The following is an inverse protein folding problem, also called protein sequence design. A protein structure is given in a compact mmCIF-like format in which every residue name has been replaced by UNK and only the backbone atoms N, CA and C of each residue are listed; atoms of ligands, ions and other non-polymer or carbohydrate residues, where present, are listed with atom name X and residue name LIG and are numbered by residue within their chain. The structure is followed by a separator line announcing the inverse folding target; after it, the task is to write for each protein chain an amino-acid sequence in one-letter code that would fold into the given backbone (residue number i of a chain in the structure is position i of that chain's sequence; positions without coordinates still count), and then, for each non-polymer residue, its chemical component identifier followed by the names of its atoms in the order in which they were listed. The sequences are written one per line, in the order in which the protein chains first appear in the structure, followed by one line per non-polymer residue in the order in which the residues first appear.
data_IF_684135838622
#
_entry.id   IF_684135838622
#
_cell.length_a   1.000
_cell.length_b   1.000
_cell.length_c   1.000
_cell.angle_alpha   90.00
_cell.angle_beta   90.00
_cell.angle_gamma   90.00
#
_symmetry.space_group_name_H-M   'P 1'
#
loop_
_entity.id
_entity.type
_entity.pdbx_description
1 polymer ?
#
# COMPACT_ATOMS: atom_id res chain seq x y z
N UNK A 1 -20.89 39.31 -8.11
CA UNK A 1 -20.69 38.31 -7.06
C UNK A 1 -21.27 37.27 -7.96
N UNK A 2 -20.98 35.93 -7.74
CA UNK A 2 -19.27 35.59 -7.43
C UNK A 2 -18.71 34.30 -8.92
N UNK A 3 -17.45 34.43 -8.66
CA UNK A 3 -16.54 33.66 -9.74
C UNK A 3 -16.84 31.88 -9.56
N UNK A 4 -17.29 31.56 -11.16
CA UNK A 4 -17.09 30.07 -10.84
C UNK A 4 -15.86 29.21 -10.07
N UNK A 5 -15.87 28.47 -9.52
CA UNK A 5 -15.34 27.09 -9.03
C UNK A 5 -15.12 26.33 -10.02
N UNK A 6 -14.31 26.64 -11.18
CA UNK A 6 -14.17 24.78 -11.96
C UNK A 6 -13.34 24.18 -10.89
N UNK A 7 -13.47 22.83 -10.57
CA UNK A 7 -12.86 21.81 -9.88
C UNK A 7 -11.99 21.91 -10.54
N UNK A 8 -10.59 21.25 -10.22
CA UNK A 8 -9.35 20.88 -10.45
C UNK A 8 -9.44 19.38 -11.39
N UNK A 9 -9.70 19.37 -12.35
CA UNK A 9 -9.71 17.70 -12.98
C UNK A 9 -7.99 17.34 -13.05
N UNK A 10 -8.24 16.31 -11.81
CA UNK A 10 -6.50 15.90 -11.83
C UNK A 10 -6.73 14.52 -12.94
N UNK A 11 -6.13 14.75 -13.90
CA UNK A 11 -6.06 13.75 -14.87
C UNK A 11 -5.32 12.45 -13.89
N UNK A 12 -4.94 11.81 -13.54
CA UNK A 12 -3.95 10.79 -13.02
C UNK A 12 -3.55 9.72 -14.08
N UNK A 13 -2.40 9.87 -14.93
CA UNK A 13 -1.93 8.85 -16.02
C UNK A 13 -1.02 7.59 -14.73
N UNK A 14 -1.85 6.52 -14.87
CA UNK A 14 -1.06 5.25 -14.41
C UNK A 14 -0.39 4.81 -15.48
N UNK A 15 0.64 4.83 -15.65
CA UNK A 15 0.99 3.97 -16.49
C UNK A 15 0.74 2.60 -16.14
N UNK A 16 0.14 1.58 -17.18
CA UNK A 16 0.07 0.31 -16.87
C UNK A 16 1.18 -0.15 -17.77
N UNK A 17 1.62 -0.95 -17.32
CA UNK A 17 2.96 -1.74 -17.41
C UNK A 17 2.21 -3.53 -17.44
N UNK A 18 2.03 -4.23 -19.01
CA UNK A 18 1.83 -5.09 -18.81
C UNK A 18 3.43 -6.39 -18.83
N UNK A 19 3.75 -7.16 -18.50
CA UNK A 19 5.24 -8.16 -18.79
C UNK A 19 4.79 -9.54 -18.67
N UNK A 20 5.85 -10.27 -19.54
CA UNK A 20 5.67 -11.77 -19.99
C UNK A 20 6.73 -12.24 -18.52
N UNK A 21 6.02 -13.57 -18.22
CA UNK A 21 6.72 -15.14 -17.27
C UNK A 21 7.96 -15.02 -17.63
N UNK A 22 8.43 -15.74 -16.62
CA UNK A 22 10.28 -16.35 -16.52
C UNK A 22 10.50 -17.58 -16.69
N UNK A 23 11.82 -17.95 -17.34
CA UNK A 23 12.70 -19.05 -17.44
C UNK A 23 13.60 -18.56 -16.52
N UNK A 24 14.29 -19.93 -15.03
CA UNK A 24 15.00 -19.76 -14.19
C UNK A 24 16.48 -19.60 -14.94
N UNK A 25 17.15 -18.97 -13.58
CA UNK A 25 18.32 -19.73 -13.09
C UNK A 25 19.49 -18.89 -12.25
N UNK A 26 19.84 -19.50 -11.13
CA UNK A 26 21.10 -19.88 -10.41
C UNK A 26 21.35 -18.64 -9.73
N UNK A 27 22.04 -19.17 -8.59
CA UNK A 27 22.44 -17.88 -7.58
C UNK A 27 24.21 -18.16 -7.25
N UNK A 28 24.73 -17.07 -7.09
CA UNK A 28 26.40 -17.31 -6.71
C UNK A 28 26.72 -16.01 -5.35
N UNK A 29 27.50 -17.05 -4.51
CA UNK A 29 27.41 -16.18 -3.28
C UNK A 29 28.01 -14.33 -3.36
N UNK A 30 27.74 -13.34 -2.85
CA UNK A 30 27.86 -11.94 -3.03
C UNK A 30 29.05 -11.42 -2.00
N UNK A 31 29.89 -10.91 -2.48
CA UNK A 31 30.93 -10.27 -1.84
C UNK A 31 30.50 -9.28 -0.54
N UNK A 32 31.14 -9.11 0.42
CA UNK A 32 30.63 -8.29 1.54
C UNK A 32 30.70 -6.94 1.23
N UNK A 33 31.36 -6.21 0.56
CA UNK A 33 31.41 -5.07 -0.22
C UNK A 33 30.79 -4.80 -1.41
N UNK A 34 29.93 -5.78 -2.03
CA UNK A 34 28.66 -5.51 -2.72
C UNK A 34 27.49 -6.01 -2.12
N UNK A 35 27.46 -6.81 -0.61
CA UNK A 35 25.91 -6.70 -0.20
C UNK A 35 26.26 -5.41 0.90
N UNK A 36 27.36 -4.65 0.91
CA UNK A 36 27.13 -3.13 1.45
C UNK A 36 26.87 -2.07 -0.03
N UNK A 37 27.00 -2.21 -0.92
CA UNK A 37 26.20 -1.53 -2.17
C UNK A 37 25.21 -1.83 -2.48
N UNK A 38 24.41 -3.19 -2.20
CA UNK A 38 23.47 -3.83 -2.38
C UNK A 38 22.31 -2.93 -1.23
N UNK A 39 22.97 -2.77 -0.39
CA UNK A 39 22.19 -2.68 0.84
C UNK A 39 21.91 -0.68 1.09
N UNK A 40 23.22 -0.46 0.11
CA UNK A 40 22.75 1.18 0.42
C UNK A 40 22.02 1.60 -1.23
N UNK A 41 22.11 1.17 -2.20
CA UNK A 41 21.37 0.63 -3.09
C UNK A 41 19.79 0.86 -2.78
N UNK A 42 19.52 -0.62 -2.27
CA UNK A 42 18.02 -0.54 -1.62
C UNK A 42 17.51 0.44 -0.69
N UNK A 43 18.76 1.30 0.27
CA UNK A 43 17.99 2.29 1.41
C UNK A 43 17.96 3.47 0.24
N UNK A 44 18.48 3.52 -0.63
CA UNK A 44 18.70 4.86 -1.54
C UNK A 44 17.27 4.75 -2.44
N UNK A 45 16.94 3.23 -2.80
CA UNK A 45 15.72 2.89 -3.88
C UNK A 45 14.81 3.24 -2.59
N UNK A 46 14.31 2.49 -1.53
CA UNK A 46 13.42 3.01 -0.58
C UNK A 46 12.65 4.34 -0.23
N UNK A 47 13.79 5.25 -0.02
CA UNK A 47 13.76 6.67 0.29
C UNK A 47 13.74 7.28 -0.81
N UNK A 48 13.77 6.80 -2.37
CA UNK A 48 13.52 7.77 -3.45
C UNK A 48 11.92 7.12 -3.84
N UNK A 49 11.77 6.04 -3.35
CA UNK A 49 10.40 5.62 -3.35
C UNK A 49 9.39 6.60 -2.57
N UNK A 50 9.71 6.82 -1.08
CA UNK A 50 8.95 7.67 -0.32
C UNK A 50 8.87 8.96 -1.05
N UNK A 51 9.59 9.18 -1.89
CA UNK A 51 9.30 10.86 -2.26
C UNK A 51 8.90 11.44 -3.45
N UNK A 52 8.85 10.48 -5.00
CA UNK A 52 8.25 10.35 -6.17
C UNK A 52 9.00 11.03 -6.64
N UNK A 53 10.27 10.47 -7.41
CA UNK A 53 10.84 11.64 -8.99
C UNK A 53 12.21 11.44 -8.66
N UNK A 54 13.22 10.11 -9.58
CA UNK A 54 15.17 10.33 -9.76
C UNK A 54 15.05 10.22 -10.94
N UNK A 55 15.11 10.83 -12.24
CA UNK A 55 15.79 10.89 -13.50
C UNK A 55 17.10 11.11 -13.50
N UNK A 56 18.04 11.64 -12.23
CA UNK A 56 18.93 12.16 -12.08
C UNK A 56 19.94 11.16 -11.80
N UNK A 57 19.24 9.93 -10.73
CA UNK A 57 19.94 8.96 -10.01
C UNK A 57 20.17 7.53 -10.43
N UNK A 58 18.71 7.23 -11.02
CA UNK A 58 19.13 6.13 -12.00
C UNK A 58 20.07 6.29 -13.42
N UNK A 59 19.88 7.78 -13.54
CA UNK A 59 21.80 8.32 -14.84
C UNK A 59 22.62 7.80 -14.26
N UNK A 60 22.94 7.80 -12.73
CA UNK A 60 24.25 7.64 -12.26
C UNK A 60 24.70 6.53 -11.17
N UNK A 61 23.34 5.65 -11.34
CA UNK A 61 23.55 4.05 -11.15
C UNK A 61 23.87 3.17 -12.10
N UNK A 62 23.10 4.01 -13.88
CA UNK A 62 23.71 3.38 -15.16
C UNK A 62 25.25 3.74 -14.93
N UNK A 63 25.58 5.03 -15.12
CA UNK A 63 27.00 5.37 -15.21
C UNK A 63 28.02 4.64 -14.68
N UNK A 64 27.27 4.42 -13.21
CA UNK A 64 27.84 3.20 -12.34
C UNK A 64 27.92 1.70 -13.00
N UNK A 65 27.41 1.21 -13.17
CA UNK A 65 26.96 0.16 -14.01
C UNK A 65 27.87 -0.10 -15.15
N UNK A 66 27.97 1.08 -16.13
CA UNK A 66 28.33 1.00 -17.33
C UNK A 66 29.94 1.54 -16.96
N UNK A 67 30.72 1.67 -15.96
CA UNK A 67 31.84 2.33 -15.25
C UNK A 67 32.72 1.01 -14.92
N UNK A 68 32.27 0.04 -14.79
CA UNK A 68 32.33 -1.49 -14.24
C UNK A 68 33.30 -2.43 -15.18
N UNK A 69 34.76 -2.47 -15.28
CA UNK A 69 35.05 -3.30 -16.23
C UNK A 69 34.58 -4.68 -16.72
N UNK A 70 34.20 -4.66 -17.61
CA UNK A 70 33.30 -5.83 -17.87
C UNK A 70 34.74 -6.86 -18.68
N UNK A 71 34.52 -8.07 -17.53
CA UNK A 71 35.67 -8.99 -18.57
C UNK A 71 35.02 -9.13 -20.01
N UNK A 72 35.97 -9.56 -20.46
CA UNK A 72 35.75 -9.90 -21.81
C UNK A 72 35.30 -11.03 -22.38
N UNK A 73 33.97 -11.60 -22.41
CA UNK A 73 33.53 -12.55 -23.08
C UNK A 73 32.58 -13.15 -21.89
N UNK A 74 31.99 -12.68 -21.31
CA UNK A 74 30.47 -12.84 -20.73
C UNK A 74 29.65 -12.14 -21.25
N UNK A 75 28.56 -13.27 -21.32
CA UNK A 75 27.29 -12.30 -22.03
C UNK A 75 26.59 -11.30 -21.06
N UNK A 76 26.32 -10.52 -21.98
CA UNK A 76 25.59 -9.31 -21.63
C UNK A 76 24.28 -9.40 -21.27
N UNK A 77 24.89 -8.87 -19.23
CA UNK A 77 23.03 -9.36 -18.72
C UNK A 77 22.30 -8.72 -18.95
N UNK A 78 20.64 -9.62 -18.61
CA UNK A 78 19.90 -8.96 -19.33
C UNK A 78 18.95 -7.65 -18.26
N UNK A 79 20.01 -6.98 -17.97
CA UNK A 79 19.57 -5.70 -17.61
C UNK A 79 18.51 -4.53 -18.01
N UNK A 80 17.44 -5.00 -17.37
CA UNK A 80 16.18 -3.97 -17.45
C UNK A 80 16.52 -2.56 -17.62
N UNK A 81 15.79 -1.64 -18.76
CA UNK A 81 16.43 -0.70 -18.36
C UNK A 81 16.26 0.48 -17.21
N UNK A 82 17.28 1.22 -17.18
CA UNK A 82 16.98 2.20 -15.56
C UNK A 82 15.81 2.34 -15.05
N UNK A 83 14.72 2.80 -16.30
CA UNK A 83 13.30 3.21 -15.71
C UNK A 83 12.87 2.16 -14.83
N UNK A 84 12.96 1.09 -15.72
CA UNK A 84 12.22 -0.55 -15.24
C UNK A 84 12.55 -0.43 -14.21
N UNK A 85 13.83 -0.35 -13.44
CA UNK A 85 14.47 -0.68 -12.37
C UNK A 85 14.19 0.45 -11.31
N UNK A 86 13.85 1.77 -11.73
CA UNK A 86 13.31 2.94 -11.00
C UNK A 86 11.62 2.50 -10.90
N UNK A 87 11.01 2.29 -11.74
CA UNK A 87 9.61 1.71 -11.75
C UNK A 87 9.61 0.48 -10.34
N UNK A 88 9.86 -0.34 -10.72
CA UNK A 88 10.08 -1.64 -9.81
C UNK A 88 10.47 -1.00 -8.68
N UNK A 89 11.44 -0.63 -8.09
CA UNK A 89 12.09 -0.06 -6.38
C UNK A 89 10.55 1.34 -5.83
N UNK A 90 9.92 1.74 -6.97
CA UNK A 90 9.01 2.70 -6.32
C UNK A 90 7.77 1.36 -5.86
N UNK A 91 7.70 0.39 -6.75
CA UNK A 91 6.39 -0.48 -6.43
C UNK A 91 6.63 -1.46 -5.52
N UNK A 92 8.28 -1.72 -5.15
CA UNK A 92 8.29 -2.47 -3.68
C UNK A 92 8.48 -1.27 -2.78
N UNK A 93 8.68 -0.35 -2.37
CA UNK A 93 8.31 0.80 -1.43
C UNK A 93 7.32 1.17 -0.77
N UNK A 94 6.36 1.03 -1.71
CA UNK A 94 4.65 1.29 -1.31
C UNK A 94 3.84 0.22 -1.18
N UNK A 95 4.77 -1.30 -1.51
CA UNK A 95 4.23 -2.26 -2.01
C UNK A 95 4.33 -2.74 0.15
N UNK A 96 5.75 -2.90 0.30
CA UNK A 96 6.67 -2.25 1.58
C UNK A 96 6.01 -1.42 2.94
N UNK A 97 5.53 -0.22 2.18
CA UNK A 97 4.58 0.30 3.10
C UNK A 97 3.10 -0.11 3.62
N UNK A 98 2.53 -0.49 2.74
CA UNK A 98 1.58 -1.14 2.55
C UNK A 98 1.09 -2.63 3.01
N UNK A 99 2.48 -3.25 3.49
CA UNK A 99 2.40 -4.02 4.36
C UNK A 99 2.23 -3.77 5.75
N UNK A 100 3.74 -2.47 5.98
CA UNK A 100 3.67 -2.03 7.34
C UNK A 100 2.04 -1.57 8.11
N UNK A 101 1.80 -0.62 7.17
CA UNK A 101 0.06 -0.26 7.10
C UNK A 101 -0.51 -2.00 7.64
N UNK A 102 -0.51 -3.03 7.50
CA UNK A 102 -1.41 -3.75 6.74
C UNK A 102 -1.28 -4.50 8.28
N UNK A 103 0.29 -4.80 8.84
CA UNK A 103 0.76 -5.20 9.86
C UNK A 103 0.10 -4.60 10.86
N UNK A 104 0.21 -3.54 11.08
CA UNK A 104 -0.74 -2.30 12.23
C UNK A 104 -1.89 -2.80 12.21
N UNK A 105 -3.15 -2.64 11.29
CA UNK A 105 -4.20 -3.27 11.37
C UNK A 105 -4.48 -4.54 11.50
N UNK A 106 -3.26 -5.78 11.30
CA UNK A 106 -3.78 -7.08 11.78
C UNK A 106 -3.44 -7.06 13.27
N UNK A 107 -2.30 -6.22 14.25
CA UNK A 107 -2.13 -6.55 15.46
C UNK A 107 -3.24 -5.92 16.44
N UNK A 108 -4.07 -4.65 15.82
CA UNK A 108 -5.61 -4.23 15.99
C UNK A 108 -6.67 -5.03 16.54
N UNK A 109 -6.70 -5.52 15.27
CA UNK A 109 -7.71 -6.86 14.96
C UNK A 109 -7.73 -8.04 16.03
N UNK A 110 -6.15 -8.41 16.46
CA UNK A 110 -5.77 -9.60 17.19
C UNK A 110 -6.29 -9.06 18.43
N UNK A 111 -6.83 -9.96 18.67
CA UNK A 111 -6.80 -10.05 20.62
C UNK A 111 -5.26 -10.13 21.19
N UNK A 112 -5.86 -9.40 22.15
CA UNK A 112 -4.15 -9.76 23.01
C UNK A 112 -3.79 -11.25 23.39
N UNK A 113 -2.95 -11.94 22.92
CA UNK A 113 -2.35 -13.16 23.68
C UNK A 113 -2.30 -12.98 25.16
N UNK A 114 -3.67 -13.66 25.49
CA UNK A 114 -3.73 -13.73 26.90
C UNK A 114 -4.68 -12.94 27.83
N UNK A 115 -5.53 -13.76 27.74
CA UNK A 115 -6.69 -13.56 28.93
C UNK A 115 -7.32 -15.53 28.94
N UNK A 116 -6.80 -16.27 30.26
CA UNK A 116 -7.18 -17.43 30.67
C UNK A 116 -8.62 -17.88 29.94
N UNK A 117 -9.32 -18.13 28.77
CA UNK A 117 -10.64 -18.84 28.63
C UNK A 117 -10.54 -19.43 27.70
N UNK A 118 -10.87 -20.63 27.54
CA UNK A 118 -11.51 -21.85 26.75
C UNK A 118 -10.74 -21.81 25.10
N UNK A 119 -10.11 -22.18 24.54
CA UNK A 119 -9.54 -22.42 23.35
C UNK A 119 -10.54 -22.40 22.40
N UNK A 120 -11.64 -20.83 22.24
CA UNK A 120 -12.43 -20.61 21.05
C UNK A 120 -11.71 -20.31 20.24
N UNK A 121 -11.23 -21.18 18.91
CA UNK A 121 -10.47 -20.42 18.04
C UNK A 121 -10.80 -19.06 17.11
N UNK A 122 -9.39 -18.81 17.56
CA UNK A 122 -9.88 -16.93 17.49
C UNK A 122 -8.76 -17.31 15.70
N UNK A 123 -9.69 -16.41 14.97
CA UNK A 123 -9.39 -16.40 13.82
C UNK A 123 -8.01 -16.47 13.44
N UNK A 124 -7.30 -17.25 12.25
CA UNK A 124 -5.91 -17.09 12.48
C UNK A 124 -5.64 -15.90 11.20
N UNK A 125 -4.23 -15.28 11.82
CA UNK A 125 -3.76 -14.24 11.95
C UNK A 125 -3.25 -14.53 10.25
N UNK A 126 -3.92 -13.32 9.25
CA UNK A 126 -3.09 -13.46 7.84
C UNK A 126 -1.82 -13.44 8.19
N UNK A 127 -1.06 -14.66 7.44
CA UNK A 127 0.32 -14.55 7.12
C UNK A 127 0.40 -13.34 5.82
N UNK A 128 1.94 -12.43 6.31
CA UNK A 128 1.80 -11.60 5.55
C UNK A 128 3.16 -12.01 5.02
N UNK A 129 3.65 -11.66 3.77
CA UNK A 129 5.46 -11.79 3.86
C UNK A 129 6.15 -10.55 3.79
N UNK A 130 7.48 -10.88 4.37
CA UNK A 130 8.03 -9.81 4.64
C UNK A 130 8.42 -8.79 3.78
N UNK A 131 8.84 -7.66 4.25
CA UNK A 131 9.44 -6.37 3.54
C UNK A 131 10.45 -7.25 2.70
N UNK A 132 10.38 -6.68 1.53
CA UNK A 132 11.62 -6.98 0.71
C UNK A 132 12.57 -5.47 0.81
N UNK A 133 13.58 -5.94 0.67
CA UNK A 133 15.26 -5.28 0.46
C UNK A 133 15.71 -5.05 -0.93
N UNK A 134 15.48 -4.89 -2.11
CA UNK A 134 15.50 -4.89 -3.90
C UNK A 134 17.02 -5.03 -3.47
N UNK A 135 17.76 -4.93 -2.53
CA UNK A 135 19.30 -5.36 -2.55
C UNK A 135 19.63 -6.41 -3.12
N UNK A 136 20.18 -6.35 -4.49
CA UNK A 136 21.62 -7.49 -5.07
C UNK A 136 20.15 -8.41 -5.23
N UNK A 137 19.04 -8.53 -5.76
CA UNK A 137 17.64 -8.67 -6.82
C UNK A 137 17.70 -8.74 -7.66
N UNK A 138 17.39 -10.09 -8.43
CA UNK A 138 17.27 -9.30 -10.15
C UNK A 138 15.79 -8.74 -10.12
N UNK A 139 15.53 -7.84 -11.28
CA UNK A 139 14.21 -7.83 -11.69
C UNK A 139 13.10 -8.93 -11.44
N UNK A 140 13.17 -9.54 -12.00
CA UNK A 140 12.35 -10.67 -12.41
C UNK A 140 11.83 -11.21 -11.39
N UNK A 141 12.58 -11.49 -10.20
CA UNK A 141 12.81 -11.40 -8.55
C UNK A 141 11.95 -10.77 -8.27
N UNK A 142 12.09 -9.12 -8.22
CA UNK A 142 10.96 -8.16 -7.89
C UNK A 142 9.80 -8.15 -8.34
N UNK A 143 9.58 -8.05 -9.42
CA UNK A 143 8.29 -8.86 -10.23
C UNK A 143 7.15 -9.97 -9.60
N UNK A 144 7.87 -10.57 -9.81
CA UNK A 144 7.89 -11.82 -8.76
C UNK A 144 7.05 -11.60 -7.33
N UNK A 145 8.55 -11.11 -6.43
CA UNK A 145 7.57 -10.69 -5.14
C UNK A 145 6.65 -9.73 -5.16
N UNK A 146 6.62 -8.65 -5.85
CA UNK A 146 5.27 -7.83 -6.15
C UNK A 146 3.96 -7.92 -6.28
N UNK A 147 4.12 -9.17 -7.53
CA UNK A 147 2.67 -9.76 -7.56
C UNK A 147 2.24 -10.41 -6.79
N UNK A 148 2.95 -11.58 -6.22
CA UNK A 148 2.69 -12.53 -4.70
C UNK A 148 2.07 -11.30 -3.62
N UNK A 149 3.00 -10.18 -3.34
CA UNK A 149 2.74 -9.33 -2.19
C UNK A 149 1.35 -9.21 -2.42
N UNK A 150 1.07 -8.63 -3.41
CA UNK A 150 0.02 -7.69 -3.81
C UNK A 150 -1.53 -8.54 -3.55
N UNK A 151 -1.21 -9.93 -4.07
CA UNK A 151 -2.58 -10.92 -4.01
C UNK A 151 -2.65 -11.37 -2.72
N UNK A 152 -1.38 -11.68 -1.66
CA UNK A 152 -1.24 -11.77 -0.19
C UNK A 152 -2.20 -10.65 0.16
N UNK A 153 -1.21 -9.27 0.14
CA UNK A 153 -2.35 -7.96 0.70
C UNK A 153 -3.74 -7.93 0.83
N UNK A 154 -4.66 -8.59 -0.75
CA UNK A 154 -5.59 -8.24 -0.66
C UNK A 154 -6.52 -8.82 0.00
N UNK A 155 -6.03 -10.66 -0.07
CA UNK A 155 -6.63 -11.69 0.65
C UNK A 155 -6.55 -11.56 2.05
N UNK A 156 -5.37 -10.72 2.56
CA UNK A 156 -5.38 -10.15 4.00
C UNK A 156 -6.20 -9.29 4.39
N UNK A 157 -6.54 -8.21 3.46
CA UNK A 157 -7.81 -7.17 3.79
C UNK A 157 -9.06 -8.00 2.98
N UNK A 158 -9.50 -8.94 2.54
CA UNK A 158 -10.99 -9.71 2.48
C UNK A 158 -10.69 -10.11 4.10
N UNK A 159 -9.96 -10.71 4.40
CA UNK A 159 -9.80 -11.32 6.06
C UNK A 159 -10.38 -10.49 6.98
N UNK A 160 -9.43 -9.46 7.01
CA UNK A 160 -9.74 -8.51 7.29
C UNK A 160 -11.16 -7.93 7.72
N UNK A 161 -11.97 -7.97 7.02
CA UNK A 161 -12.97 -7.00 6.25
C UNK A 161 -13.97 -8.16 6.52
N UNK A 162 -13.65 -9.56 6.43
CA UNK A 162 -14.53 -10.67 7.07
C UNK A 162 -14.62 -10.75 8.70
N UNK A 163 -14.01 -10.40 9.51
CA UNK A 163 -13.73 -10.23 10.79
C UNK A 163 -14.76 -9.16 10.95
N UNK A 164 -14.44 -7.90 10.95
CA UNK A 164 -14.98 -6.65 10.69
C UNK A 164 -16.84 -6.92 10.61
N UNK A 165 -16.94 -7.81 9.72
CA UNK A 165 -18.69 -8.15 9.42
C UNK A 165 -18.88 -9.13 10.42
N UNK A 166 -18.30 -10.24 10.96
CA UNK A 166 -18.70 -11.07 11.82
C UNK A 166 -18.93 -9.88 12.78
N UNK A 167 -18.04 -9.04 13.37
CA UNK A 167 -18.18 -8.42 14.80
C UNK A 167 -19.91 -7.25 14.74
N UNK A 168 -20.06 -6.89 13.49
CA UNK A 168 -21.47 -6.12 12.71
C UNK A 168 -22.19 -7.19 13.28
N UNK A 169 -22.39 -8.43 12.95
CA UNK A 169 -23.41 -9.22 12.90
C UNK A 169 -23.89 -9.60 14.27
N UNK A 170 -22.57 -9.85 15.55
CA UNK A 170 -23.02 -10.07 16.67
C UNK A 170 -23.02 -9.55 17.43
N UNK A 171 -23.46 -7.99 17.00
CA UNK A 171 -23.88 -6.10 17.54
C UNK A 171 -25.45 -6.63 17.81
N UNK A 172 -26.15 -7.27 17.12
CA UNK A 172 -27.29 -7.01 16.97
C UNK A 172 -28.13 -7.92 18.16
N UNK A 173 -28.97 -7.26 19.00
CA UNK A 173 -29.73 -7.86 19.94
C UNK A 173 -30.74 -8.75 19.65
N UNK A 174 -30.51 -8.68 18.58
CA UNK A 174 -31.64 -10.59 17.83
C UNK A 174 -30.33 -10.86 17.14
N UNK A 175 -30.38 -12.13 18.30
CA UNK A 175 -29.59 -13.44 17.78
C UNK A 175 -29.32 -13.69 16.58
N UNK A 176 -30.36 -13.52 15.42
CA UNK A 176 -30.39 -13.72 14.00
C UNK A 176 -30.22 -12.59 13.51
N UNK A 177 -29.84 -12.86 11.80
CA UNK A 177 -29.64 -11.75 11.15
C UNK A 177 -30.87 -12.00 10.56
N UNK A 178 -32.11 -10.95 10.09
CA UNK A 178 -32.94 -10.83 9.03
C UNK A 178 -32.49 -11.63 8.26
N UNK A 179 -33.66 -11.80 7.30
CA UNK A 179 -32.98 -12.65 5.73
C UNK A 179 -32.39 -11.48 4.99
N UNK A 180 -32.87 -9.89 5.27
CA UNK A 180 -32.52 -9.12 4.18
C UNK A 180 -30.95 -8.56 4.61
N UNK A 181 -30.86 -8.89 6.03
CA UNK A 181 -29.05 -8.48 6.39
C UNK A 181 -28.34 -10.05 5.73
N UNK A 182 -28.59 -10.98 6.07
CA UNK A 182 -28.17 -12.32 5.05
C UNK A 182 -28.03 -11.79 3.71
N UNK A 183 -28.76 -11.33 3.03
CA UNK A 183 -28.83 -11.05 1.45
C UNK A 183 -27.62 -10.26 1.39
N UNK A 184 -27.74 -8.73 2.07
CA UNK A 184 -26.76 -7.93 1.75
C UNK A 184 -25.23 -8.09 2.16
N UNK A 185 -25.22 -9.06 3.25
CA UNK A 185 -24.00 -9.59 3.58
C UNK A 185 -23.33 -10.51 2.58
N UNK A 186 -24.18 -11.29 2.12
CA UNK A 186 -24.34 -12.72 0.58
C UNK A 186 -23.63 -12.02 -0.69
N UNK A 187 -23.57 -10.72 -0.56
CA UNK A 187 -23.37 -9.93 -2.36
C UNK A 187 -22.01 -9.49 -1.40
N UNK A 188 -22.06 -9.12 -0.56
CA UNK A 188 -20.53 -8.44 0.08
C UNK A 188 -19.52 -9.37 0.15
N UNK A 189 -19.66 -10.50 0.39
CA UNK A 189 -18.95 -11.73 0.71
C UNK A 189 -18.43 -12.37 -0.96
N UNK A 190 -19.30 -12.20 -1.76
CA UNK A 190 -18.81 -12.16 -3.43
C UNK A 190 -17.87 -11.47 -3.49
N UNK A 191 -18.34 -9.73 -3.78
CA UNK A 191 -17.04 -9.09 -3.92
C UNK A 191 -16.10 -9.06 -3.46
N UNK A 192 -16.27 -9.43 -1.90
CA UNK A 192 -14.63 -9.70 -1.48
C UNK A 192 -14.01 -10.64 -2.23
N UNK A 193 -14.48 -12.04 -2.25
CA UNK A 193 -14.09 -12.97 -2.31
C UNK A 193 -13.03 -12.63 -3.83
N UNK A 194 -14.01 -11.77 -4.69
CA UNK A 194 -13.37 -11.69 -6.25
C UNK A 194 -12.67 -10.92 -6.24
N UNK A 195 -12.58 -9.97 -5.44
CA UNK A 195 -11.52 -8.93 -4.94
C UNK A 195 -10.15 -9.91 -4.96
N UNK A 196 -10.21 -10.23 -3.67
CA UNK A 196 -9.34 -11.14 -3.04
C UNK A 196 -8.40 -12.14 -4.16
N UNK A 197 -9.27 -12.84 -5.24
CA UNK A 197 -9.18 -13.47 -6.35
C UNK A 197 -8.75 -12.95 -7.37
N UNK A 198 -8.95 -11.74 -7.97
CA UNK A 198 -7.97 -10.48 -8.55
C UNK A 198 -6.66 -11.06 -8.95
N UNK A 199 -6.18 -11.33 -10.06
CA UNK A 199 -4.70 -11.29 -10.45
C UNK A 199 -4.77 -9.81 -11.07
N UNK A 200 -4.96 -8.62 -11.16
CA UNK A 200 -4.72 -7.18 -11.55
C UNK A 200 -5.23 -6.52 -10.50
N UNK A 201 -5.08 -5.53 -10.46
CA UNK A 201 -5.09 -4.10 -9.78
C UNK A 201 -6.60 -3.61 -10.47
N UNK A 202 -6.23 -4.12 -11.42
CA UNK A 202 -7.60 -3.14 -12.18
C UNK A 202 -8.54 -4.04 -11.96
N UNK A 203 -8.72 -5.77 -12.42
CA UNK A 203 -9.40 -6.68 -11.81
C UNK A 203 -9.77 -6.26 -10.58
N UNK A 204 -8.89 -6.22 -9.30
CA UNK A 204 -9.38 -5.69 -8.03
C UNK A 204 -10.66 -4.44 -7.88
N UNK A 205 -10.20 -3.60 -8.82
CA UNK A 205 -11.25 -2.53 -8.96
C UNK A 205 -12.28 -2.85 -9.28
N UNK A 206 -12.28 -3.63 -10.56
CA UNK A 206 -13.85 -4.21 -10.91
C UNK A 206 -14.92 -4.70 -10.18
N UNK A 207 -13.76 -5.81 -9.31
CA UNK A 207 -14.98 -6.32 -8.60
C UNK A 207 -15.54 -5.74 -7.32
N UNK A 208 -15.16 -4.45 -6.80
CA UNK A 208 -15.79 -3.46 -6.09
C UNK A 208 -17.09 -2.59 -6.64
N UNK A 209 -18.53 -3.11 -7.01
CA UNK A 209 -19.36 -2.44 -7.76
C UNK A 209 -18.90 -0.56 -7.44
N UNK A 210 -19.00 -0.08 -8.26
CA UNK A 210 -18.90 1.18 -8.00
C UNK A 210 -20.32 2.17 -7.76
N UNK A 211 -20.93 1.94 -7.33
CA UNK A 211 -22.33 2.61 -7.20
C UNK A 211 -23.17 3.42 -7.81
N UNK A 212 -23.05 2.84 -8.90
CA UNK A 212 -23.39 3.86 -10.07
C UNK A 212 -25.00 3.86 -10.72
N UNK A 213 -25.61 2.81 -10.43
CA UNK A 213 -27.36 2.29 -10.09
C UNK A 213 -27.75 4.19 -9.97
N UNK A 214 -28.94 4.44 -10.77
CA UNK A 214 -29.49 5.59 -10.58
C UNK A 214 -30.43 5.48 -9.47
N UNK A 215 -31.00 6.03 -8.74
CA UNK A 215 -31.53 5.95 -7.45
C UNK A 215 -33.26 6.32 -8.59
N UNK A 216 -34.52 5.02 -8.16
CA UNK A 216 -34.97 5.18 -8.99
C UNK A 216 -35.89 6.66 -7.91
N UNK A 217 -37.18 7.00 -8.99
CA UNK A 217 -38.63 7.86 -8.27
C UNK A 217 -39.44 6.75 -7.36
N UNK A 218 -39.99 7.73 -6.41
CA UNK A 218 -40.58 7.13 -5.32
C UNK A 218 -41.15 5.90 -6.14
N UNK A 219 -42.40 6.34 -6.59
CA UNK A 219 -43.11 5.68 -7.33
C UNK A 219 -42.80 4.05 -7.39
N UNK A 220 -41.51 4.18 -8.05
CA UNK A 220 -40.78 2.80 -8.87
C UNK A 220 -39.95 2.33 -8.09
N UNK A 221 -39.52 2.66 -6.76
CA UNK A 221 -39.08 1.89 -5.76
C UNK A 221 -39.86 0.77 -5.08
N UNK A 222 -39.36 -0.62 -5.22
CA UNK A 222 -39.72 -1.85 -4.92
C UNK A 222 -38.65 -2.03 -3.77
N UNK A 223 -39.36 -3.06 -3.16
CA UNK A 223 -38.49 -3.71 -1.65
C UNK A 223 -37.71 -4.49 -2.94
N UNK A 224 -37.92 -5.25 -3.78
CA UNK A 224 -36.55 -5.73 -4.23
C UNK A 224 -35.19 -4.94 -4.75
N UNK A 225 -36.19 -3.50 -5.98
CA UNK A 225 -35.06 -2.73 -5.84
C UNK A 225 -34.11 -1.89 -4.99
N UNK A 226 -34.95 -1.99 -3.69
CA UNK A 226 -34.34 -1.14 -2.88
C UNK A 226 -32.86 -2.40 -2.17
N UNK A 227 -33.23 -3.71 -2.67
CA UNK A 227 -32.29 -4.70 -1.64
C UNK A 227 -31.31 -4.73 -2.93
N UNK A 228 -31.63 -4.52 -4.06
CA UNK A 228 -30.33 -4.59 -4.98
C UNK A 228 -29.66 -3.47 -4.66
N UNK A 229 -30.36 -2.29 -4.69
CA UNK A 229 -29.59 -1.20 -4.41
C UNK A 229 -28.55 -1.19 -2.92
N UNK A 230 -29.21 -1.71 -1.88
CA UNK A 230 -28.36 -2.02 -0.67
C UNK A 230 -27.19 -3.28 -0.80
N UNK A 231 -27.46 -3.86 -1.99
CA UNK A 231 -26.34 -4.94 -1.76
C UNK A 231 -25.45 -4.33 -2.73
N UNK A 232 -25.77 -3.37 -3.92
CA UNK A 232 -24.69 -2.61 -4.20
C UNK A 232 -23.72 -2.28 -3.50
N UNK A 233 -24.43 -1.03 -2.71
CA UNK A 233 -24.23 0.08 -2.04
C UNK A 233 -22.83 -0.78 -0.54
N UNK A 234 -23.43 -1.81 -0.05
CA UNK A 234 -22.92 -2.78 0.91
C UNK A 234 -21.64 -3.55 0.00
N UNK A 235 -21.68 -3.46 -1.17
CA UNK A 235 -20.47 -4.82 -1.88
C UNK A 235 -19.57 -3.93 -2.20
N UNK A 236 -19.83 -2.60 -2.70
CA UNK A 236 -18.56 -1.27 -3.10
C UNK A 236 -17.68 -1.42 -1.72
N UNK A 237 -17.98 -1.27 -0.99
CA UNK A 237 -17.28 -0.97 0.21
C UNK A 237 -15.76 -1.09 0.33
N UNK A 238 -14.88 -0.02 0.55
CA UNK A 238 -13.25 -0.66 0.31
C UNK A 238 -13.09 -1.06 1.55
N UNK A 239 -12.18 -2.37 1.52
CA UNK A 239 -12.02 -3.55 2.54
C UNK A 239 -11.22 -2.57 3.95
N UNK A 240 -11.10 -1.45 3.82
CA UNK A 240 -10.76 -0.58 4.67
C UNK A 240 -11.96 0.23 5.74
N UNK A 241 -13.02 0.22 4.87
CA UNK A 241 -14.07 0.96 5.90
C UNK A 241 -14.03 0.35 7.28
N UNK A 242 -13.71 1.68 8.53
CA UNK A 242 -13.83 1.17 9.57
C UNK A 242 -15.49 -0.01 9.93
N UNK A 243 -15.40 -0.34 10.73
CA UNK A 243 -16.72 -1.71 11.60
C UNK A 243 -17.90 -0.21 11.72
N UNK A 244 -17.54 0.62 12.44
CA UNK A 244 -18.45 1.48 12.82
C UNK A 244 -19.34 2.18 11.64
N UNK A 245 -18.53 2.74 10.54
CA UNK A 245 -19.33 2.98 9.38
C UNK A 245 -19.84 1.90 8.47
N UNK A 246 -19.32 1.06 8.42
CA UNK A 246 -20.02 -0.28 7.73
C UNK A 246 -21.34 -0.93 8.59
N UNK A 247 -21.29 -1.26 9.96
CA UNK A 247 -22.72 -1.34 10.66
C UNK A 247 -23.45 -0.19 10.39
N UNK A 248 -23.28 0.98 10.64
CA UNK A 248 -24.09 2.33 10.55
C UNK A 248 -24.95 2.38 9.13
N UNK A 249 -24.10 1.98 7.99
CA UNK A 249 -24.50 1.67 6.82
C UNK A 249 -25.76 0.59 6.52
N UNK A 250 -25.24 -0.31 7.09
CA UNK A 250 -25.87 -1.98 7.40
C UNK A 250 -27.25 -1.83 8.07
N UNK A 251 -27.70 -1.43 9.03
CA UNK A 251 -28.93 -0.72 9.88
C UNK A 251 -29.30 0.21 8.71
N UNK A 252 -28.71 0.87 8.32
CA UNK A 252 -29.69 2.31 7.43
C UNK A 252 -30.32 1.75 6.18
N UNK A 253 -29.70 0.40 5.84
CA UNK A 253 -30.04 0.09 4.15
C UNK A 253 -30.93 -1.11 4.95
N UNK A 254 -31.34 -1.94 6.14
CA UNK A 254 -32.14 -2.84 6.33
C UNK A 254 -33.37 -2.04 6.32
N UNK A 255 -33.44 -0.98 7.23
CA UNK A 255 -34.42 -0.26 7.34
C UNK A 255 -35.24 0.25 6.33
N UNK A 256 -33.98 0.65 5.00
CA UNK A 256 -34.86 1.29 3.95
C UNK A 256 -35.02 0.24 3.12
N UNK A 257 -34.96 -1.06 2.85
CA UNK A 257 -35.09 -2.16 2.47
C UNK A 257 -36.80 -2.62 3.10
N UNK A 258 -36.98 -2.62 4.52
CA UNK A 258 -37.79 -2.57 5.05
C UNK A 258 -39.40 -1.61 4.81
N UNK A 259 -38.94 -0.91 4.71
CA UNK A 259 -39.73 0.50 4.67
C UNK A 259 -40.08 0.43 2.82
N UNK A 260 -39.64 -0.06 2.18
CA UNK A 260 -39.78 -0.03 0.93
C UNK A 260 -40.95 -0.64 0.09
N UNK A 261 -41.32 -1.58 0.42
CA UNK A 261 -43.00 -2.32 0.79
C UNK A 261 -44.01 -1.82 0.40
N UNK A 262 -44.24 -0.55 1.54
CA UNK A 262 -45.06 0.09 2.20
C UNK A 262 -45.13 1.43 2.26
N UNK A 263 -43.89 1.91 2.27
CA UNK A 263 -43.37 2.89 2.27
C UNK A 263 -42.48 3.60 1.85
N UNK A 264 -42.29 3.35 0.24
CA UNK A 264 -41.64 3.84 -0.58
C UNK A 264 -40.86 5.29 -0.80
N UNK A 265 -41.62 5.94 -0.25
CA UNK A 265 -41.12 7.87 -0.50
C UNK A 265 -40.56 8.07 0.83
N UNK A 266 -40.69 6.52 1.90
CA UNK A 266 -39.48 7.24 2.97
C UNK A 266 -38.73 6.59 2.97
N UNK A 267 -38.57 5.43 1.98
CA UNK A 267 -36.98 4.15 1.66
C UNK A 267 -36.39 5.76 1.48
N UNK A 268 -36.99 5.86 -0.37
CA UNK A 268 -36.06 6.79 -0.66
C UNK A 268 -35.03 7.37 0.19
N UNK A 269 -35.72 8.94 0.92
CA UNK A 269 -34.45 9.49 1.44
C UNK A 269 -33.34 8.49 2.44
N UNK A 270 -33.52 7.65 2.35
CA UNK A 270 -32.97 6.60 3.75
C UNK A 270 -31.67 5.99 2.36
N UNK A 271 -32.33 5.41 1.35
CA UNK A 271 -31.23 5.36 0.18
C UNK A 271 -29.84 5.91 -0.17
N UNK A 272 -30.81 7.43 -0.38
CA UNK A 272 -29.83 8.53 -0.78
C UNK A 272 -28.64 8.73 0.38
N UNK A 273 -29.20 8.65 1.58
CA UNK A 273 -28.64 9.20 2.66
C UNK A 273 -27.35 7.98 2.95
N UNK A 274 -27.74 6.61 2.42
CA UNK A 274 -26.92 5.63 2.77
C UNK A 274 -26.14 5.43 1.33
N UNK A 275 -26.30 6.09 0.39
CA UNK A 275 -25.15 6.26 -0.70
C UNK A 275 -24.02 7.33 -0.36
N UNK A 276 -25.22 8.35 -0.37
CA UNK A 276 -23.96 9.36 0.36
C UNK A 276 -22.68 9.31 1.63
N UNK A 277 -23.42 8.46 2.50
CA UNK A 277 -22.13 7.51 3.48
C UNK A 277 -21.27 6.74 3.14
N UNK A 278 -22.06 5.55 2.17
CA UNK A 278 -20.97 4.60 1.33
C UNK A 278 -19.74 5.55 0.54
N UNK A 279 -20.29 6.70 -0.30
CA UNK A 279 -18.88 6.98 -0.63
C UNK A 279 -18.07 8.11 0.39
N UNK A 280 -18.57 9.17 1.52
CA UNK A 280 -17.54 9.30 2.10
C UNK A 280 -17.44 8.46 2.78
N UNK A 281 -17.43 7.21 3.35
CA UNK A 281 -16.42 6.24 3.76
C UNK A 281 -15.43 5.70 3.05
N UNK A 282 -15.75 5.07 1.83
CA UNK A 282 -14.97 4.98 0.80
C UNK A 282 -13.67 6.33 0.36
N UNK A 283 -14.13 7.69 0.19
CA UNK A 283 -13.28 8.10 0.00
C UNK A 283 -12.82 8.58 1.73
N UNK A 284 -13.03 8.70 2.94
CA UNK A 284 -12.38 8.65 4.16
C UNK A 284 -11.35 7.20 4.13
N UNK A 285 -11.70 6.50 3.65
CA UNK A 285 -11.11 4.97 4.15
C UNK A 285 -9.42 4.88 2.66
N UNK A 286 -9.40 5.75 1.66
CA UNK A 286 -8.76 6.25 0.63
C UNK A 286 -7.65 7.18 1.53
N UNK A 287 -7.98 8.18 1.83
CA UNK A 287 -7.50 9.46 2.81
C UNK A 287 -6.64 9.05 3.93
N UNK A 288 -7.32 7.59 4.33
CA UNK A 288 -6.49 7.25 5.41
C UNK A 288 -5.46 6.83 4.98
N UNK A 289 -5.62 5.78 3.80
CA UNK A 289 -4.65 4.55 3.37
C UNK A 289 -3.54 5.61 2.92
N UNK A 290 -3.93 6.30 1.96
CA UNK A 290 -2.94 7.25 1.42
C UNK A 290 -1.87 8.21 2.66
N UNK A 291 -2.24 8.47 3.49
CA UNK A 291 -1.61 9.29 4.90
C UNK A 291 -1.14 7.82 5.26
N UNK A 292 -1.06 6.96 5.59
CA UNK A 292 -0.62 5.62 6.59
C UNK A 292 -0.09 5.14 5.66
N UNK A 293 0.03 4.85 3.96
CA UNK A 293 0.99 4.58 3.07
C UNK A 293 2.09 5.52 3.35
N UNK A 294 2.16 6.42 2.86
CA UNK A 294 2.81 7.78 3.20
C UNK A 294 3.61 7.92 4.53
N UNK A 295 3.32 7.79 5.57
CA UNK A 295 3.75 7.77 6.71
C UNK A 295 4.90 6.66 7.23
N UNK A 296 4.37 5.46 6.13
CA UNK A 296 4.88 4.37 6.50
C UNK A 296 6.13 4.18 6.20
N UNK A 297 6.12 5.08 4.69
CA UNK A 297 7.35 5.48 3.59
C UNK A 297 8.36 6.38 4.47
N UNK A 298 8.04 7.32 5.05
CA UNK A 298 8.46 8.25 5.95
C UNK A 298 9.60 7.69 6.44
N UNK A 299 8.43 6.68 7.84
CA UNK A 299 9.31 5.87 8.94
C UNK A 299 10.53 5.24 8.30
N UNK A 300 9.84 4.50 7.44
CA UNK A 300 11.56 3.40 6.95
C UNK A 300 12.51 4.70 6.39
N UNK A 301 12.37 5.33 5.82
CA UNK A 301 13.81 6.21 5.69
C UNK A 301 14.01 6.83 7.13
N UNK A 302 13.25 7.77 7.94
CA UNK A 302 14.23 8.20 8.87
C UNK A 302 14.41 7.34 10.39
N UNK A 303 14.17 5.84 10.11
CA UNK A 303 14.48 4.96 11.14
C UNK A 303 15.56 4.77 10.57
N UNK A 304 16.33 4.62 9.24
CA UNK A 304 17.27 4.09 8.75
C UNK A 304 18.92 4.49 9.77
N UNK A 305 19.96 3.35 10.25
CA UNK A 305 21.00 3.82 11.70
C UNK A 305 21.69 4.47 10.73
N UNK A 306 21.81 4.91 9.50
CA UNK A 306 23.03 5.16 8.60
C UNK A 306 23.42 6.58 8.35
N UNK A 307 21.80 7.54 8.74
CA UNK A 307 22.07 8.98 8.37
C UNK A 307 23.38 9.91 9.36
N UNK A 308 23.74 10.74 8.18
CA UNK A 308 24.63 11.91 8.86
C UNK A 308 23.94 13.09 9.68
N UNK A 309 22.45 13.26 9.43
CA UNK A 309 21.75 14.27 9.40
C UNK A 309 20.73 14.07 11.08
N UNK A 310 21.57 13.79 12.02
CA UNK A 310 21.28 13.47 12.86
C UNK A 310 19.72 12.98 13.12
N UNK A 311 19.15 12.22 14.43
CA UNK A 311 17.93 11.44 15.09
C UNK A 311 17.05 12.37 14.32
N UNK A 312 15.92 11.54 14.06
CA UNK A 312 14.87 12.55 13.61
C UNK A 312 13.79 13.09 14.61
N UNK A 313 13.51 14.15 14.83
CA UNK A 313 12.27 14.83 15.98
C UNK A 313 11.41 13.60 16.75
N UNK A 314 11.64 13.58 18.02
CA UNK A 314 10.10 12.06 18.35
C UNK A 314 8.94 12.73 17.84
N UNK A 315 8.60 13.69 18.10
CA UNK A 315 7.18 14.32 17.62
C UNK A 315 6.79 13.42 16.22
N UNK A 316 7.70 14.06 15.55
CA UNK A 316 7.52 13.66 13.88
C UNK A 316 7.47 12.00 14.02
N UNK A 317 8.18 11.49 14.76
CA UNK A 317 8.11 9.84 14.38
C UNK A 317 7.04 9.27 15.40
N UNK A 318 6.24 9.96 16.41
CA UNK A 318 5.37 9.22 16.79
C UNK A 318 3.91 10.15 16.12
N UNK A 319 4.03 10.88 15.28
CA UNK A 319 3.16 11.19 14.64
C UNK A 319 3.02 10.24 13.53
N UNK A 320 4.17 10.20 12.74
CA UNK A 320 3.53 9.22 11.80
C UNK A 320 3.30 7.34 11.97
N UNK A 321 4.23 7.08 13.43
CA UNK A 321 3.47 5.92 13.98
C UNK A 321 1.91 5.77 14.07
N UNK A 322 1.11 6.50 14.75
CA UNK A 322 0.15 6.93 14.94
C UNK A 322 -0.67 7.11 13.55
N UNK A 323 -0.38 7.71 12.45
CA UNK A 323 -0.50 7.48 10.90
C UNK A 323 -0.97 6.72 10.87
N UNK A 324 0.21 5.44 10.84
CA UNK A 324 0.20 4.01 10.24
C UNK A 324 -0.52 2.87 11.40
N UNK A 325 -0.75 3.37 12.57
CA UNK A 325 -1.49 2.61 13.43
C UNK A 325 -2.94 2.89 13.28
N UNK A 326 -3.05 3.90 13.57
CA UNK A 326 -4.47 4.28 13.63
C UNK A 326 -5.30 5.18 12.00
N UNK A 327 -4.18 5.56 11.23
CA UNK A 327 -4.93 5.90 9.83
C UNK A 327 -4.89 7.51 10.12
N UNK A 328 -4.09 8.12 11.38
CA UNK A 328 -5.08 9.39 11.88
C UNK A 328 -4.04 10.66 11.18
N UNK A 329 -4.76 11.34 10.49
CA UNK A 329 -4.24 12.49 9.76
C UNK A 329 -2.68 13.10 10.93
N UNK A 330 -2.22 13.75 9.73
CA UNK A 330 -0.97 13.94 9.95
C UNK A 330 -0.75 15.76 9.59
N UNK A 331 -1.13 16.66 10.70
CA UNK A 331 -0.92 18.06 10.29
C UNK A 331 -0.11 18.40 9.39
N UNK A 332 -0.58 19.48 8.52
CA UNK A 332 -0.16 19.86 7.47
C UNK A 332 1.03 20.37 7.43
N UNK A 333 1.91 21.02 8.63
CA UNK A 333 3.25 21.96 8.85
C UNK A 333 4.21 20.84 8.96
N UNK A 334 3.13 19.55 9.81
CA UNK A 334 4.41 18.78 10.46
C UNK A 334 5.01 17.50 8.89
N UNK A 335 3.94 17.82 8.27
CA UNK A 335 3.90 16.92 7.12
C UNK A 335 4.82 17.41 6.22
N UNK A 336 5.32 18.48 5.81
CA UNK A 336 5.85 19.59 5.38
C UNK A 336 7.42 19.62 5.78
N UNK A 337 7.62 19.49 7.36
CA UNK A 337 8.91 19.26 7.73
C UNK A 337 9.37 18.02 8.15
N UNK A 338 8.62 17.04 7.96
CA UNK A 338 8.78 15.44 7.71
C UNK A 338 9.67 15.15 6.22
N UNK A 339 9.03 16.02 5.75
CA UNK A 339 9.28 16.00 3.82
C UNK A 339 10.63 16.27 3.57
N UNK A 340 10.74 17.48 4.12
CA UNK A 340 12.20 18.74 4.55
C UNK A 340 12.93 17.53 4.93
N UNK A 341 12.66 16.97 5.92
CA UNK A 341 14.10 16.25 6.63
C UNK A 341 14.59 15.06 5.71
N UNK A 342 13.23 14.38 5.44
CA UNK A 342 13.43 13.36 4.42
C UNK A 342 14.25 13.52 3.13
N UNK A 343 14.38 14.54 2.64
CA UNK A 343 14.98 15.34 1.55
C UNK A 343 16.40 15.42 1.95
N UNK A 344 16.59 16.10 3.31
CA UNK A 344 17.69 16.45 3.99
C UNK A 344 18.43 14.80 3.68
N UNK A 345 17.70 14.04 4.91
CA UNK A 345 18.34 12.65 4.53
C UNK A 345 18.88 12.18 2.95
N UNK A 346 17.87 12.27 2.19
CA UNK A 346 17.95 11.40 0.86
C UNK A 346 19.61 12.56 0.32
N UNK A 347 19.72 13.67 0.84
CA UNK A 347 20.98 14.06 -0.04
C UNK A 347 22.08 14.17 0.56
N UNK A 348 21.54 13.36 1.82
CA UNK A 348 22.85 13.18 2.74
C UNK A 348 23.72 11.84 1.93
N UNK A 349 22.47 11.15 1.85
CA UNK A 349 23.29 9.19 1.31
C UNK A 349 23.33 9.87 0.14
N UNK A 350 22.59 10.55 -0.72
CA UNK A 350 23.71 10.61 -2.38
C UNK A 350 24.72 10.96 -2.28
N UNK A 351 25.34 11.67 -1.39
CA UNK A 351 26.60 12.60 -1.01
C UNK A 351 27.83 11.21 -0.85
N UNK A 352 27.18 10.32 -0.14
CA UNK A 352 27.80 9.26 0.56
C UNK A 352 27.77 8.06 -0.46
N UNK A 353 27.04 8.07 -1.40
CA UNK A 353 26.90 7.10 -2.36
C UNK A 353 27.98 7.67 -3.28
N UNK A 354 27.88 8.95 -3.50
CA UNK A 354 28.94 9.34 -4.65
C UNK A 354 30.04 9.48 -4.34
N UNK A 355 30.55 9.37 -2.86
CA UNK A 355 31.92 9.46 -2.72
C UNK A 355 32.38 8.31 -2.26
N UNK A 356 31.48 7.30 -1.73
CA UNK A 356 31.91 5.76 -2.49
C UNK A 356 32.25 5.27 -3.16
N UNK A 357 31.78 5.70 -4.52
CA UNK A 357 32.01 5.51 -5.49
C UNK A 357 32.94 6.25 -6.59
N UNK A 358 33.46 7.32 -5.78
CA UNK A 358 34.35 8.22 -5.94
C UNK A 358 36.23 6.98 -5.41
N UNK A 359 35.53 6.98 -4.37
CA UNK A 359 36.87 6.00 -3.94
C UNK A 359 37.35 4.62 -4.37
N UNK A 360 36.02 3.94 -4.65
CA UNK A 360 36.35 2.62 -5.90
C UNK A 360 36.75 3.31 -7.23
N UNK A 361 36.53 4.07 -7.75
CA UNK A 361 37.15 4.38 -9.03
C UNK A 361 38.39 5.23 -9.06
N UNK A 362 38.89 5.64 -8.03
CA UNK A 362 40.20 5.72 -7.57
C UNK A 362 41.19 4.75 -8.90
N UNK A 363 42.28 5.22 -9.19
CA UNK A 363 43.77 4.52 -9.69
C UNK A 363 44.28 3.89 -8.32
N UNK A 364 44.07 2.60 -8.33
CA UNK A 364 45.41 1.98 -7.33
C UNK A 364 46.52 2.48 -6.70
N UNK A 365 46.22 2.85 -5.29
CA UNK A 365 47.63 3.20 -4.47
C UNK A 365 48.23 1.65 -4.91
N UNK A 366 48.97 1.69 -5.68
CA UNK A 366 50.33 0.88 -5.81
C UNK A 366 51.45 1.93 -4.49
N UNK A 367 51.60 0.70 -3.82
CA UNK A 367 52.79 1.42 -2.92
C UNK A 367 53.64 1.76 -3.21
N UNK A 368 54.49 2.88 -2.63
CA UNK A 368 55.52 3.32 -3.57
C UNK A 368 56.66 2.22 -2.83
N UNK A 369 57.03 1.83 -4.58
CA UNK A 369 58.19 0.86 -4.33
C UNK A 369 59.15 1.46 -3.56
N UNK A 370 59.81 1.10 -2.23
CA UNK A 370 60.79 1.68 -1.49
C UNK A 370 62.00 0.26 -2.10
N UNK A 371 62.82 0.80 -3.19
CA UNK A 371 63.86 -0.23 -3.32
C UNK A 371 64.62 1.22 -4.50
N UNK A 372 65.57 1.53 -4.33
CA UNK A 372 66.54 1.35 -3.63
C UNK A 372 67.84 1.09 -4.79
N UNK A 373 67.98 2.63 -5.13
CA UNK A 373 69.79 2.72 -5.95
C UNK A 373 70.59 2.09 -5.52
N UNK A 374 71.88 1.92 -6.13
CA UNK A 374 72.86 1.32 -5.72
C UNK A 374 73.59 0.17 -5.22
N UNK A 375 73.61 -0.81 -6.03
CA UNK A 375 75.58 -1.18 -7.14
C UNK A 375 75.74 -1.41 -8.00
#
# INVERSE_FOLDING_TARGET
MSPGRVAPVVTFVVPIVEFPGPEARGSSRVDPAEARLGTLSGALLATWAAMAGARALAAAALRAAAAAPHRAGEPQPPHGSPTEWQDATFAVSRANARLDVLHARVRRVAPPDGQGGEPSAAPARPELPPALVPAGLRLDEIHTWLALTDRTVRRAETELARQVASLCAAASEDDRPTATARRLWARRERALTDYAEARTEREAADALPPYTSPLPVAPALTAALAAELGEELLAGLDPAVPVAACARLQEGLGRAVELASHRPADALPLLHAARERAYAANWRAAGRRETAEWAAQQLRVLRQPRSTSGPAPEAALTALERAVEHGDPVDPRLRADISGQVAARRTALERLYVAELARRGGPGSRPPSTDGGAS
#
